data_IF_137275500294
#
_entry.id   IF_137275500294
#
_cell.length_a   1.000
_cell.length_b   1.000
_cell.length_c   1.000
_cell.angle_alpha   90.00
_cell.angle_beta   90.00
_cell.angle_gamma   90.00
#
_symmetry.space_group_name_H-M   'P 1'
#
loop_
_entity.id
_entity.type
_entity.pdbx_description
1 polymer ?
#
# COMPACT_ATOMS: atom_id res chain seq x y z
N UNK A 1 4.22 27.94 5.13
CA UNK A 1 3.14 29.05 5.00
C UNK A 1 3.08 29.75 3.44
N UNK A 2 2.34 28.29 2.56
CA UNK A 2 2.13 28.61 1.12
C UNK A 2 1.33 29.72 0.96
N UNK A 3 1.43 30.86 0.12
CA UNK A 3 0.94 31.91 -0.20
C UNK A 3 0.41 31.30 -2.09
N UNK A 4 -0.67 30.92 -2.27
CA UNK A 4 -1.46 30.39 -3.74
C UNK A 4 -1.88 31.91 -4.16
N UNK A 5 -1.81 32.24 -4.95
CA UNK A 5 -1.91 33.40 -5.53
C UNK A 5 -3.59 32.76 -6.47
N UNK A 6 -4.59 33.18 -5.75
CA UNK A 6 -5.63 32.74 -6.36
C UNK A 6 -6.17 33.70 -6.82
N UNK A 7 -6.77 34.71 -8.04
CA UNK A 7 -7.58 35.52 -8.24
C UNK A 7 -7.67 36.94 -7.25
N UNK A 8 -6.64 37.72 -7.36
CA UNK A 8 -7.01 39.47 -6.86
C UNK A 8 -7.33 39.25 -5.54
N UNK A 9 -7.50 38.01 -4.48
CA UNK A 9 -7.66 38.41 -3.27
C UNK A 9 -5.96 37.58 -2.61
N UNK A 10 -6.02 38.28 -1.58
CA UNK A 10 -4.91 37.48 -0.77
C UNK A 10 -5.18 36.49 0.19
N UNK A 11 -5.22 35.34 0.11
CA UNK A 11 -6.05 34.17 0.62
C UNK A 11 -4.89 33.60 1.05
N UNK A 12 -4.68 33.34 2.60
CA UNK A 12 -3.64 32.67 3.34
C UNK A 12 -3.82 31.46 3.83
N UNK A 13 -3.71 29.88 3.45
CA UNK A 13 -4.02 29.22 4.20
C UNK A 13 -2.99 28.31 5.85
N UNK A 14 -3.79 28.27 6.42
CA UNK A 14 -3.15 27.69 7.66
C UNK A 14 -4.18 25.87 8.03
N UNK A 15 -3.57 25.51 9.17
CA UNK A 15 -4.47 24.68 9.53
C UNK A 15 -5.42 25.07 10.48
N UNK A 16 -6.74 24.71 10.94
CA UNK A 16 -7.54 25.31 12.00
C UNK A 16 -6.74 25.99 13.35
N UNK A 17 -7.45 26.84 13.65
CA UNK A 17 -6.75 27.40 14.45
C UNK A 17 -5.63 27.66 14.76
N UNK A 18 -5.37 28.14 13.78
CA UNK A 18 -3.48 28.05 13.90
C UNK A 18 -2.64 26.81 14.09
N UNK A 19 -3.33 25.60 14.31
CA UNK A 19 -2.43 24.46 14.87
C UNK A 19 -1.30 24.63 13.68
N UNK A 20 0.31 24.37 14.73
CA UNK A 20 1.49 24.33 14.20
C UNK A 20 2.13 25.10 13.83
N UNK A 21 1.49 26.58 13.32
CA UNK A 21 1.91 28.36 13.38
C UNK A 21 2.49 28.68 14.79
N UNK A 22 3.36 29.63 14.67
CA UNK A 22 4.04 30.71 14.77
C UNK A 22 2.99 31.33 16.29
N UNK A 23 2.86 31.43 17.36
CA UNK A 23 2.09 31.70 18.65
C UNK A 23 1.68 32.94 18.45
N UNK A 24 2.64 33.98 17.65
CA UNK A 24 2.19 35.83 17.81
C UNK A 24 0.91 35.13 16.49
N UNK A 25 0.57 34.27 15.80
CA UNK A 25 -0.43 34.40 14.92
C UNK A 25 -2.08 34.06 15.54
N UNK A 26 -2.13 33.14 15.98
CA UNK A 26 -2.60 32.50 17.62
C UNK A 26 -2.92 33.96 18.33
N UNK A 27 -2.48 34.28 19.04
CA UNK A 27 -2.43 35.30 19.99
C UNK A 27 -2.88 36.72 19.42
N UNK A 28 -2.76 37.01 17.89
CA UNK A 28 -3.24 38.08 17.74
C UNK A 28 -5.06 37.95 17.25
N UNK A 29 -5.35 36.72 17.49
CA UNK A 29 -6.89 36.43 17.40
C UNK A 29 -7.52 36.31 18.75
N UNK A 30 -8.65 36.75 19.13
CA UNK A 30 -9.39 36.11 20.19
C UNK A 30 -9.65 34.92 19.48
N UNK A 31 -10.10 33.84 20.45
CA UNK A 31 -10.89 32.75 19.78
C UNK A 31 -9.92 31.68 19.55
N UNK A 32 -8.75 31.50 19.44
CA UNK A 32 -7.81 30.38 18.56
C UNK A 32 -7.78 29.43 19.20
N UNK A 33 -7.89 28.52 19.65
CA UNK A 33 -8.03 27.26 20.26
C UNK A 33 -7.58 26.03 19.84
N UNK A 34 -6.45 25.62 19.32
CA UNK A 34 -5.32 24.91 18.41
C UNK A 34 -5.70 23.28 19.51
N UNK A 35 -6.15 22.54 19.05
CA UNK A 35 -5.99 21.13 19.28
C UNK A 35 -5.82 20.11 18.33
N UNK A 36 -4.95 19.18 18.73
CA UNK A 36 -4.56 18.19 17.76
C UNK A 36 -4.65 17.50 17.61
N UNK A 37 -5.99 16.52 18.22
CA UNK A 37 -7.01 15.67 17.55
C UNK A 37 -7.82 16.05 16.41
N UNK A 38 -8.31 17.24 16.67
CA UNK A 38 -10.19 17.77 16.41
C UNK A 38 -9.30 18.61 14.83
N UNK A 39 -7.92 19.59 14.52
CA UNK A 39 -7.07 20.22 13.77
C UNK A 39 -5.97 19.91 12.61
N UNK A 40 -5.57 18.32 13.44
CA UNK A 40 -4.44 17.89 12.06
C UNK A 40 -5.28 17.33 10.95
N UNK A 41 -4.24 17.46 10.18
CA UNK A 41 -4.65 16.74 8.53
C UNK A 41 -3.77 15.66 8.91
N UNK A 42 -4.93 14.15 8.57
CA UNK A 42 -4.24 12.93 8.91
C UNK A 42 -5.37 11.80 7.20
N UNK A 43 -4.27 10.68 7.27
CA UNK A 43 -4.91 10.19 6.29
C UNK A 43 -4.71 8.25 6.90
N UNK A 44 -5.76 7.28 7.09
CA UNK A 44 -5.10 6.41 7.45
C UNK A 44 -5.68 5.31 6.13
N UNK A 45 -3.90 4.62 6.03
CA UNK A 45 -4.22 3.62 5.03
C UNK A 45 -4.08 2.21 5.10
N UNK A 46 -5.33 1.07 4.81
CA UNK A 46 -4.68 0.38 4.64
C UNK A 46 -3.34 -0.37 4.07
N UNK A 47 -2.63 -1.49 4.71
CA UNK A 47 -1.57 -1.52 4.37
C UNK A 47 -0.94 -2.55 3.35
N UNK A 48 -1.97 -3.12 2.85
CA UNK A 48 -1.39 -3.88 1.64
C UNK A 48 -2.29 -3.63 0.58
N UNK A 49 -3.18 -2.43 0.75
CA UNK A 49 -3.52 -2.27 -0.90
C UNK A 49 -3.88 -0.57 -0.99
N UNK A 50 -3.05 0.11 0.29
CA UNK A 50 -3.12 1.73 -0.13
C UNK A 50 -4.10 2.10 -0.17
N UNK A 51 -5.67 1.29 0.43
CA UNK A 51 -6.82 2.37 0.30
C UNK A 51 -7.12 3.58 1.72
N UNK A 52 -7.51 4.34 1.08
CA UNK A 52 -8.18 5.19 2.58
C UNK A 52 -8.97 4.89 3.49
N UNK A 53 -8.52 4.43 4.40
CA UNK A 53 -9.97 3.75 4.94
C UNK A 53 -10.46 4.55 6.06
N UNK A 54 -10.06 5.67 6.86
CA UNK A 54 -9.96 6.85 7.35
C UNK A 54 -9.69 8.07 7.05
N UNK A 55 -9.52 9.51 7.00
CA UNK A 55 -8.96 10.50 6.43
C UNK A 55 -9.96 11.92 6.86
N UNK A 56 -8.90 12.82 7.45
CA UNK A 56 -9.77 14.31 7.47
C UNK A 56 -8.63 15.33 6.98
N UNK A 57 -9.33 15.82 6.00
CA UNK A 57 -8.72 17.31 5.56
C UNK A 57 -8.93 18.01 6.04
N UNK A 58 -8.14 19.16 6.27
CA UNK A 58 -8.62 20.26 7.09
C UNK A 58 -7.92 21.95 6.79
N UNK A 59 -8.51 22.77 6.51
CA UNK A 59 -7.81 23.82 5.65
C UNK A 59 -8.89 25.08 6.53
N UNK A 60 -7.82 26.30 6.91
CA UNK A 60 -8.21 27.60 7.39
C UNK A 60 -8.05 28.44 6.50
N UNK A 61 -8.68 29.31 6.11
CA UNK A 61 -8.68 30.18 4.55
C UNK A 61 -8.19 31.80 5.93
N UNK A 62 -7.73 32.75 5.80
CA UNK A 62 -7.29 33.94 6.25
C UNK A 62 -6.55 34.80 5.31
N UNK A 63 -7.15 35.83 5.83
CA UNK A 63 -6.87 37.08 5.16
C UNK A 63 -6.14 38.39 6.00
N UNK A 64 -4.71 38.60 5.55
CA UNK A 64 -3.89 39.50 5.86
C UNK A 64 -5.08 41.00 5.67
N UNK A 65 -5.16 40.97 7.65
CA UNK A 65 -5.56 42.73 7.83
C UNK A 65 -4.37 44.04 8.01
N UNK A 66 -4.65 44.63 7.22
CA UNK A 66 -3.84 45.92 7.54
C UNK A 66 -3.66 47.29 7.55
N UNK A 67 -4.10 48.26 8.03
CA UNK A 67 -4.29 49.45 7.50
C UNK A 67 -3.52 50.04 6.41
N UNK A 68 -4.18 50.68 5.94
CA UNK A 68 -4.64 50.95 4.26
C UNK A 68 -4.87 52.84 4.30
N UNK A 69 -3.56 53.38 3.89
CA UNK A 69 -3.39 54.94 3.96
C UNK A 69 -4.55 55.56 3.59
N UNK A 70 -5.89 55.02 2.42
CA UNK A 70 -6.29 55.74 1.71
C UNK A 70 -7.95 55.25 1.95
N UNK A 71 -8.16 54.33 3.19
CA UNK A 71 -9.28 53.63 3.41
C UNK A 71 -9.44 54.07 4.79
N UNK A 72 -10.30 55.42 5.82
CA UNK A 72 -9.99 55.59 6.86
C UNK A 72 -10.40 54.35 7.75
N UNK A 73 -11.65 53.81 7.37
CA UNK A 73 -12.07 52.33 8.50
C UNK A 73 -10.93 51.64 8.61
N UNK A 74 -10.20 50.94 7.57
CA UNK A 74 -8.78 50.50 7.80
C UNK A 74 -7.92 50.97 8.68
N UNK A 75 -7.59 51.98 9.29
CA UNK A 75 -6.59 52.93 9.67
C UNK A 75 -6.86 52.31 11.39
N UNK A 76 -8.33 51.94 12.14
CA UNK A 76 -8.47 51.22 13.27
C UNK A 76 -7.98 49.95 13.34
N UNK A 77 -7.53 49.09 12.11
CA UNK A 77 -7.11 47.43 12.33
C UNK A 77 -5.91 47.76 12.27
N UNK A 78 -5.36 46.52 13.20
CA UNK A 78 -4.52 46.34 13.40
C UNK A 78 -4.29 45.10 12.75
N UNK A 79 -2.46 44.93 12.26
CA UNK A 79 -1.86 44.35 11.07
C UNK A 79 -1.72 42.68 12.29
N UNK A 80 -2.72 41.73 11.08
CA UNK A 80 -2.80 40.46 11.92
C UNK A 80 -3.53 39.66 10.53
N UNK A 81 -3.24 38.54 11.15
CA UNK A 81 -3.92 37.26 10.32
C UNK A 81 -4.77 36.66 10.56
N UNK A 82 -6.20 37.32 10.19
CA UNK A 82 -7.37 37.03 10.81
C UNK A 82 -8.07 35.67 10.06
N UNK A 83 -8.35 34.78 10.52
CA UNK A 83 -9.25 33.71 9.79
C UNK A 83 -10.76 34.55 9.69
N UNK A 84 -11.23 33.82 8.42
CA UNK A 84 -12.69 34.36 8.19
C UNK A 84 -13.19 32.96 8.29
N UNK A 85 -13.34 31.52 7.91
CA UNK A 85 -13.36 30.09 7.78
C UNK A 85 -12.39 28.89 7.90
N UNK A 86 -12.74 28.06 8.76
CA UNK A 86 -12.10 26.40 8.14
C UNK A 86 -13.26 25.60 7.97
N UNK A 87 -12.77 24.58 6.66
CA UNK A 87 -13.79 23.88 6.08
C UNK A 87 -12.68 22.39 6.60
N UNK A 88 -13.55 21.26 6.57
CA UNK A 88 -13.18 20.00 6.81
C UNK A 88 -13.96 19.10 5.81
N UNK A 89 -13.15 18.31 5.32
CA UNK A 89 -13.41 17.35 4.88
C UNK A 89 -13.14 15.71 5.24
N UNK A 90 -13.68 15.22 5.78
CA UNK A 90 -13.80 13.77 6.30
C UNK A 90 -14.34 12.71 5.39
N UNK A 91 -13.61 11.63 5.46
CA UNK A 91 -13.95 10.59 4.47
C UNK A 91 -13.54 9.13 5.81
N UNK A 92 -14.29 8.40 6.09
CA UNK A 92 -14.54 6.87 6.53
C UNK A 92 -15.41 6.20 6.21
N UNK A 93 -14.33 4.96 5.70
CA UNK A 93 -15.14 3.99 4.72
C UNK A 93 -15.09 3.04 6.30
N UNK A 94 -16.78 2.75 5.88
CA UNK A 94 -17.19 1.17 7.13
C UNK A 94 -16.44 -0.18 6.74
N UNK A 95 -15.86 -0.51 7.78
CA UNK A 95 -14.95 -2.17 7.21
C UNK A 95 -15.80 -2.84 6.57
N UNK A 96 -16.89 -3.21 6.24
CA UNK A 96 -17.61 -3.61 5.01
C UNK A 96 -17.34 -3.47 3.63
N UNK A 97 -17.17 -2.68 3.15
CA UNK A 97 -16.68 -2.14 2.05
C UNK A 97 -15.31 -2.02 2.23
N UNK A 98 -14.48 -1.95 3.35
CA UNK A 98 -12.91 -2.04 3.11
C UNK A 98 -12.70 -3.67 3.00
N UNK A 99 -13.69 -4.24 3.68
CA UNK A 99 -13.37 -5.74 3.13
C UNK A 99 -13.29 -6.24 2.03
N UNK A 100 -14.79 -6.07 1.27
CA UNK A 100 -14.95 -6.37 0.09
C UNK A 100 -13.76 -5.79 -1.06
N UNK A 101 -13.42 -4.24 -0.62
CA UNK A 101 -12.62 -4.23 -1.66
C UNK A 101 -10.97 -4.48 -1.67
N UNK A 102 -10.77 -4.98 -0.36
CA UNK A 102 -9.59 -5.88 0.00
C UNK A 102 -9.62 -7.55 -1.06
N UNK A 103 -10.09 -8.19 -0.59
CA UNK A 103 -10.96 -9.20 -0.85
C UNK A 103 -11.02 -9.45 -2.63
N UNK A 104 -11.56 -8.35 -3.37
CA UNK A 104 -11.52 -8.27 -4.77
C UNK A 104 -9.90 -8.06 -5.16
N UNK A 105 -8.94 -7.18 -4.90
CA UNK A 105 -8.27 -6.73 -4.56
C UNK A 105 -6.99 -7.97 -5.16
N UNK A 106 -6.94 -8.66 -3.17
CA UNK A 106 -6.12 -9.79 -3.37
C UNK A 106 -6.02 -10.98 -3.69
N UNK A 107 -8.19 -11.19 -4.21
CA UNK A 107 -8.10 -12.35 -4.82
C UNK A 107 -7.64 -12.77 -6.55
N UNK A 108 -7.18 -11.86 -6.95
CA UNK A 108 -6.78 -11.55 -8.10
C UNK A 108 -5.51 -11.63 -8.36
N UNK A 109 -4.60 -11.18 -7.19
CA UNK A 109 -3.15 -11.79 -7.31
C UNK A 109 -3.12 -13.23 -6.48
N UNK A 110 -3.98 -13.89 -5.81
CA UNK A 110 -3.64 -14.96 -5.32
C UNK A 110 -3.69 -16.03 -6.28
N UNK A 111 -4.30 -15.79 -7.31
CA UNK A 111 -4.43 -16.53 -8.41
C UNK A 111 -3.39 -16.51 -9.30
N UNK A 112 -2.46 -15.62 -9.32
CA UNK A 112 -1.37 -15.10 -9.96
C UNK A 112 -0.38 -16.28 -9.56
N UNK A 113 -0.56 -16.26 -7.98
CA UNK A 113 1.05 -17.05 -7.60
C UNK A 113 0.45 -18.46 -7.50
N UNK A 114 -0.81 -18.63 -7.65
CA UNK A 114 -1.34 -20.59 -8.27
C UNK A 114 -1.17 -20.68 -9.76
N UNK A 115 -1.30 -19.80 -10.61
CA UNK A 115 -1.27 -20.12 -11.98
C UNK A 115 0.20 -20.17 -12.27
N UNK A 116 1.41 -19.56 -11.84
CA UNK A 116 2.52 -19.23 -12.36
C UNK A 116 3.16 -20.43 -12.18
N UNK A 117 3.19 -21.36 -10.72
CA UNK A 117 3.94 -22.37 -10.18
C UNK A 117 3.57 -23.78 -10.96
N UNK A 118 2.27 -24.03 -11.04
CA UNK A 118 1.64 -24.71 -12.07
C UNK A 118 1.92 -24.94 -14.07
N UNK A 119 1.98 -23.57 -14.41
CA UNK A 119 2.36 -23.48 -16.03
C UNK A 119 3.67 -23.77 -15.88
N UNK A 120 4.56 -23.21 -15.12
CA UNK A 120 6.44 -23.92 -14.90
C UNK A 120 6.44 -25.24 -14.84
N UNK A 121 5.49 -25.56 -13.61
CA UNK A 121 5.88 -27.37 -13.16
C UNK A 121 5.58 -28.04 -14.72
N UNK A 122 4.16 -27.95 -14.79
CA UNK A 122 3.46 -28.53 -16.57
C UNK A 122 4.56 -27.93 -17.44
N UNK A 123 5.11 -27.11 -17.71
CA UNK A 123 6.33 -26.62 -18.84
C UNK A 123 7.84 -27.92 -18.01
N UNK A 124 8.10 -27.79 -17.37
CA UNK A 124 9.04 -28.51 -16.84
C UNK A 124 8.67 -29.71 -17.20
N UNK A 125 7.42 -30.87 -16.36
CA UNK A 125 7.21 -32.09 -17.22
C UNK A 125 6.94 -32.20 -18.61
N UNK A 126 5.97 -31.18 -19.18
CA UNK A 126 6.91 -31.37 -21.21
C UNK A 126 8.09 -31.65 -21.38
N UNK A 127 8.90 -30.92 -21.30
CA UNK A 127 10.36 -30.60 -21.89
C UNK A 127 10.99 -31.91 -20.95
N UNK A 128 10.65 -33.03 -19.44
CA UNK A 128 11.51 -33.98 -19.39
C UNK A 128 10.91 -34.93 -20.14
N UNK A 129 10.40 -35.09 -20.76
CA UNK A 129 9.21 -36.69 -21.41
C UNK A 129 9.64 -36.43 -23.61
N UNK A 130 10.22 -34.86 -23.75
CA UNK A 130 10.62 -34.74 -25.38
C UNK A 130 11.83 -34.47 -25.17
N UNK A 131 12.73 -34.92 -24.14
CA UNK A 131 14.41 -34.83 -24.11
C UNK A 131 14.56 -36.29 -24.53
N UNK A 132 15.47 -36.89 -25.23
CA UNK A 132 16.51 -37.94 -24.89
C UNK A 132 16.58 -38.45 -23.98
N UNK A 133 16.36 -39.38 -23.45
CA UNK A 133 17.17 -39.53 -21.95
C UNK A 133 18.80 -39.68 -22.09
N UNK A 134 19.50 -39.71 -22.62
CA UNK A 134 20.77 -39.45 -22.78
C UNK A 134 21.15 -37.78 -22.51
N UNK A 135 20.62 -37.47 -23.13
CA UNK A 135 20.46 -35.81 -22.80
C UNK A 135 20.14 -35.26 -21.60
N UNK A 136 19.26 -35.53 -20.96
CA UNK A 136 18.57 -35.35 -19.44
C UNK A 136 19.94 -36.02 -18.37
N UNK A 137 20.51 -36.93 -18.68
CA UNK A 137 21.46 -37.54 -17.91
C UNK A 137 22.72 -36.59 -17.87
N UNK A 138 23.20 -35.70 -18.95
CA UNK A 138 24.24 -34.56 -19.39
C UNK A 138 24.04 -33.20 -18.84
N UNK A 139 22.38 -33.44 -18.56
CA UNK A 139 22.08 -31.61 -18.39
C UNK A 139 21.86 -32.04 -16.96
N UNK A 140 21.51 -32.26 -16.41
CA UNK A 140 21.52 -33.29 -14.51
C UNK A 140 22.42 -33.10 -13.91
N UNK A 141 24.15 -34.06 -14.67
CA UNK A 141 25.32 -33.50 -14.53
C UNK A 141 25.61 -31.99 -14.57
N UNK A 142 25.42 -31.78 -15.40
CA UNK A 142 25.96 -30.35 -15.91
C UNK A 142 25.35 -28.99 -14.91
N UNK A 143 24.01 -29.00 -14.49
CA UNK A 143 23.26 -28.65 -13.57
C UNK A 143 23.22 -28.75 -12.42
N UNK A 144 23.79 -30.44 -11.63
CA UNK A 144 24.55 -30.41 -10.23
C UNK A 144 26.03 -29.99 -10.10
N UNK A 145 26.69 -29.64 -11.45
CA UNK A 145 27.87 -29.06 -10.98
C UNK A 145 27.46 -27.47 -11.06
N UNK A 146 27.08 -26.83 -11.71
CA UNK A 146 27.07 -25.66 -11.40
C UNK A 146 25.77 -24.78 -10.59
N UNK A 147 25.34 -25.42 -9.97
CA UNK A 147 24.54 -24.71 -8.72
C UNK A 147 24.76 -25.02 -7.42
N UNK A 148 26.23 -24.64 -6.64
CA UNK A 148 26.30 -24.65 -5.69
C UNK A 148 25.90 -23.33 -4.59
N UNK A 149 24.34 -23.06 -5.11
CA UNK A 149 24.59 -22.07 -3.77
C UNK A 149 22.48 -22.07 -4.22
N UNK A 150 21.85 -23.04 -3.08
CA UNK A 150 20.88 -23.11 -2.60
C UNK A 150 20.00 -24.08 -1.78
N UNK A 151 20.99 -24.62 -0.55
CA UNK A 151 20.88 -25.76 0.39
C UNK A 151 19.26 -26.19 0.92
N UNK A 152 18.22 -25.27 0.52
CA UNK A 152 17.24 -25.33 1.72
C UNK A 152 15.88 -26.24 0.97
N UNK A 153 15.76 -25.47 -0.79
CA UNK A 153 14.77 -26.31 -1.54
C UNK A 153 14.39 -27.52 -1.81
N UNK A 154 15.82 -28.31 -2.54
CA UNK A 154 16.34 -29.63 -2.66
C UNK A 154 16.28 -30.84 -1.85
N UNK A 155 16.28 -30.78 -0.06
CA UNK A 155 15.87 -32.31 0.05
C UNK A 155 14.44 -32.31 0.38
N UNK A 156 13.72 -30.98 0.03
CA UNK A 156 12.13 -31.39 0.13
C UNK A 156 11.36 -31.86 -0.86
N UNK A 157 12.34 -31.26 -2.66
CA UNK A 157 11.51 -31.57 -3.98
C UNK A 157 12.46 -32.94 -4.17
N UNK A 158 13.64 -33.65 -3.49
CA UNK A 158 14.37 -35.25 -3.75
C UNK A 158 13.11 -36.08 -2.76
N UNK A 159 12.74 -35.88 -1.90
CA UNK A 159 11.99 -36.58 -1.10
C UNK A 159 10.85 -36.50 -1.27
N UNK A 160 10.11 -35.74 -1.82
CA UNK A 160 8.61 -35.39 -2.21
C UNK A 160 8.77 -36.69 -3.60
N UNK A 161 9.81 -36.56 -4.87
CA UNK A 161 10.14 -37.74 -5.40
C UNK A 161 10.42 -38.97 -5.20
N UNK A 162 11.19 -39.46 -4.46
CA UNK A 162 11.20 -40.61 -3.67
C UNK A 162 10.14 -40.94 -3.25
N UNK A 163 9.57 -40.35 -2.65
CA UNK A 163 7.87 -41.00 -1.96
C UNK A 163 6.71 -41.51 -3.28
N UNK A 164 7.18 -40.50 -4.27
CA UNK A 164 5.87 -40.79 -5.03
C UNK A 164 6.62 -41.96 -5.46
N UNK A 165 7.82 -42.54 -5.86
CA UNK A 165 8.57 -43.45 -6.81
C UNK A 165 7.99 -45.05 -5.64
N UNK A 166 8.57 -44.48 -4.66
CA UNK A 166 8.57 -46.14 -3.51
C UNK A 166 6.81 -46.11 -3.62
N UNK A 167 5.68 -45.35 -3.93
CA UNK A 167 4.44 -45.42 -3.54
C UNK A 167 3.97 -46.05 -4.75
N UNK A 168 4.79 -45.61 -6.03
CA UNK A 168 4.33 -46.13 -7.67
C UNK A 168 5.26 -47.36 -7.20
N UNK A 169 5.95 -47.78 -6.88
CA UNK A 169 6.53 -49.03 -7.28
C UNK A 169 5.89 -50.32 -6.34
N UNK A 170 4.98 -49.55 -4.50
CA UNK A 170 4.44 -50.53 -4.32
C UNK A 170 2.84 -50.99 -5.04
N UNK A 171 2.08 -50.19 -5.34
CA UNK A 171 0.85 -50.22 -5.98
C UNK A 171 1.39 -51.38 -7.07
N UNK A 172 2.57 -50.87 -8.14
CA UNK A 172 3.00 -51.94 -9.35
C UNK A 172 2.91 -53.00 -8.79
N UNK A 173 3.79 -53.97 -7.79
CA UNK A 173 3.92 -54.83 -7.10
C UNK A 173 2.82 -55.57 -6.30
N UNK A 174 2.21 -54.78 -5.84
CA UNK A 174 0.70 -55.12 -5.33
C UNK A 174 -0.60 -55.70 -6.62
N UNK A 175 -0.38 -54.83 -7.42
CA UNK A 175 -0.68 -55.24 -8.59
C UNK A 175 -0.49 -56.57 -9.35
N UNK A 176 0.45 -57.04 -9.66
CA UNK A 176 1.32 -57.90 -9.82
C UNK A 176 1.08 -59.59 -8.80
N UNK A 177 0.90 -59.20 -8.05
CA UNK A 177 0.67 -60.25 -6.98
C UNK A 177 -0.75 -60.54 -7.21
N UNK A 178 -1.96 -60.13 -7.15
CA UNK A 178 -3.52 -60.48 -7.50
C UNK A 178 -3.74 -61.23 -8.12
N UNK A 179 -2.90 -61.18 -9.04
CA UNK A 179 -3.13 -61.78 -10.67
C UNK A 179 -2.94 -63.09 -10.60
N UNK A 180 -1.96 -63.99 -9.50
CA UNK A 180 -2.11 -64.87 -9.33
C UNK A 180 -2.71 -65.71 -8.40
#
# INVERSE_FOLDING_TARGET
>A
MHSYKAHRAFLIMSYPHFLFADVVYRDSVLGMHPNEENHKIFIELEPNTGTPIRGAKRAQFNIFSRPVRNIPVSQKLRTALVPILWIEEAIDLPHEFVDELTERLLSSLQLVDIFIPVIIAACAIVLAIDLPHEFVDELTERLLSSLQLVDIFIPVIIAACAIVLVLGLSLTIAAKLKKK
#
